data_IF_161198493139
#
_entry.id   IF_161198493139
#
_cell.length_a   1.000
_cell.length_b   1.000
_cell.length_c   1.000
_cell.angle_alpha   90.00
_cell.angle_beta   90.00
_cell.angle_gamma   90.00
#
_symmetry.space_group_name_H-M   'P 1'
#
loop_
_entity.id
_entity.type
_entity.pdbx_description
1 polymer ?
#
# COMPACT_ATOMS: atom_id res chain seq x y z
N UNK A 1 28.60 -25.44 -63.89
CA UNK A 1 27.66 -26.22 -62.36
C UNK A 1 27.13 -24.85 -61.82
N UNK A 2 26.06 -24.67 -61.49
CA UNK A 2 24.96 -23.43 -61.85
C UNK A 2 24.86 -23.50 -60.48
N UNK A 3 24.91 -22.90 -59.44
CA UNK A 3 24.07 -22.67 -57.86
C UNK A 3 23.85 -21.70 -57.88
N UNK A 4 22.07 -21.63 -57.70
CA UNK A 4 20.63 -20.62 -57.39
C UNK A 4 21.12 -20.86 -55.76
N UNK A 5 21.02 -19.45 -55.07
CA UNK A 5 20.50 -18.72 -54.02
C UNK A 5 19.11 -18.67 -54.03
N UNK A 6 17.80 -19.31 -53.57
CA UNK A 6 16.63 -19.09 -52.84
C UNK A 6 16.60 -18.14 -51.87
N UNK A 7 16.22 -16.94 -51.89
CA UNK A 7 16.22 -15.93 -51.00
C UNK A 7 14.93 -16.28 -50.38
N UNK A 8 14.84 -16.60 -49.35
CA UNK A 8 13.73 -16.59 -48.17
C UNK A 8 12.65 -15.06 -48.21
N UNK A 9 12.51 -14.50 -48.55
CA UNK A 9 11.65 -13.11 -48.43
C UNK A 9 10.50 -13.22 -46.81
N UNK A 10 11.27 -12.82 -45.81
CA UNK A 10 10.49 -12.65 -44.68
C UNK A 10 10.06 -11.33 -44.65
N UNK A 11 8.45 -11.54 -44.96
CA UNK A 11 7.57 -10.50 -44.65
C UNK A 11 7.39 -10.46 -43.13
N UNK A 12 7.76 -9.42 -42.40
CA UNK A 12 7.28 -9.65 -41.15
C UNK A 12 6.36 -8.49 -41.36
N UNK A 13 5.04 -8.94 -41.17
CA UNK A 13 3.87 -8.31 -40.62
C UNK A 13 3.79 -7.29 -39.06
N UNK A 14 4.25 -6.15 -39.50
CA UNK A 14 4.26 -5.00 -38.57
C UNK A 14 2.63 -4.89 -38.43
N UNK A 15 1.62 -5.46 -37.59
CA UNK A 15 0.75 -5.03 -36.78
C UNK A 15 0.92 -3.91 -35.95
N UNK A 16 0.93 -2.85 -36.80
CA UNK A 16 1.09 -1.63 -36.01
C UNK A 16 -0.65 -1.12 -35.59
N UNK A 17 -0.96 -1.68 -34.64
CA UNK A 17 -2.27 -0.84 -34.08
C UNK A 17 -2.62 0.35 -34.56
N UNK A 18 -3.44 1.44 -34.85
CA UNK A 18 -3.42 2.47 -34.48
C UNK A 18 -3.45 2.92 -33.18
N UNK A 19 -2.82 3.96 -33.02
CA UNK A 19 -2.74 4.68 -31.84
C UNK A 19 -3.67 5.82 -31.55
N UNK A 20 -4.50 5.73 -32.71
CA UNK A 20 -5.55 7.02 -32.58
C UNK A 20 -6.94 6.71 -32.24
N UNK A 21 -7.52 5.43 -31.54
CA UNK A 21 -8.74 4.93 -31.81
C UNK A 21 -9.47 5.16 -29.98
N UNK A 22 -8.50 6.37 -29.30
CA UNK A 22 -8.85 5.72 -28.04
C UNK A 22 -9.53 7.53 -27.44
N UNK A 23 -9.69 8.36 -28.36
CA UNK A 23 -10.38 9.54 -27.89
C UNK A 23 -11.66 9.88 -28.11
N UNK A 24 -12.76 9.81 -27.46
CA UNK A 24 -14.19 10.08 -27.15
C UNK A 24 -14.81 9.02 -26.30
N UNK A 25 -15.30 9.16 -25.12
CA UNK A 25 -15.99 8.89 -24.29
C UNK A 25 -15.63 7.25 -23.46
N UNK A 26 -14.92 7.91 -22.47
CA UNK A 26 -13.81 6.83 -21.02
C UNK A 26 -14.78 6.05 -20.49
N UNK A 27 -15.83 5.89 -20.49
CA UNK A 27 -16.68 5.02 -20.25
C UNK A 27 -17.45 3.89 -21.15
N UNK A 28 -17.68 3.93 -22.51
CA UNK A 28 -17.86 3.07 -23.22
C UNK A 28 -16.94 2.38 -24.02
N UNK A 29 -15.57 2.66 -23.99
CA UNK A 29 -14.63 2.23 -25.10
C UNK A 29 -13.71 1.03 -23.85
N UNK A 30 -13.66 1.05 -22.71
CA UNK A 30 -12.96 0.01 -21.85
C UNK A 30 -13.95 -1.13 -21.40
N UNK A 31 -15.20 -0.82 -21.35
CA UNK A 31 -16.31 -2.13 -21.79
C UNK A 31 -15.90 -3.36 -22.74
N UNK A 32 -15.79 -2.90 -23.95
CA UNK A 32 -15.62 -3.58 -24.83
C UNK A 32 -14.63 -4.58 -24.99
N UNK A 33 -12.96 -4.72 -24.43
CA UNK A 33 -12.20 -5.08 -24.00
C UNK A 33 -12.10 -5.61 -22.53
N UNK A 34 -12.82 -5.40 -21.21
CA UNK A 34 -12.80 -6.25 -20.15
C UNK A 34 -13.73 -6.39 -19.29
N UNK A 35 -14.74 -6.39 -20.52
CA UNK A 35 -16.40 -7.12 -20.44
C UNK A 35 -17.13 -6.53 -19.25
N UNK A 36 -18.45 -6.91 -19.28
CA UNK A 36 -19.07 -6.16 -18.20
C UNK A 36 -19.13 -6.62 -16.87
N UNK A 37 -18.70 -5.38 -15.53
CA UNK A 37 -18.54 -6.12 -14.46
C UNK A 37 -20.00 -7.06 -14.10
N UNK A 38 -21.02 -6.62 -14.52
CA UNK A 38 -22.26 -7.52 -14.17
C UNK A 38 -22.18 -8.72 -14.31
N UNK A 39 -21.60 -9.01 -15.48
CA UNK A 39 -21.20 -10.72 -15.43
C UNK A 39 -20.58 -11.83 -14.93
N UNK A 40 -19.53 -10.68 -13.90
CA UNK A 40 -18.73 -11.66 -13.09
C UNK A 40 -19.57 -12.38 -11.99
N UNK A 41 -18.88 -13.67 -11.13
CA UNK A 41 -19.89 -14.52 -10.65
C UNK A 41 -19.27 -13.40 -9.20
N UNK A 42 -20.63 -13.61 -8.61
CA UNK A 42 -20.69 -12.20 -6.93
C UNK A 42 -20.09 -13.61 -5.69
N UNK A 43 -19.22 -12.80 -5.58
CA UNK A 43 -18.73 -13.22 -4.31
C UNK A 43 -19.79 -13.26 -2.94
N UNK A 44 -19.48 -14.71 -2.09
CA UNK A 44 -20.87 -14.33 -0.78
C UNK A 44 -20.64 -13.42 -0.25
N UNK A 45 -21.78 -12.87 0.47
CA UNK A 45 -21.73 -12.16 0.83
C UNK A 45 -21.80 -12.41 2.54
N UNK A 46 -20.59 -11.98 3.17
CA UNK A 46 -20.33 -11.63 4.83
C UNK A 46 -21.93 -11.16 5.35
N UNK A 47 -22.21 -12.34 6.23
CA UNK A 47 -23.66 -12.15 6.78
C UNK A 47 -23.63 -11.29 7.97
N UNK A 48 -22.57 -10.61 8.60
CA UNK A 48 -22.27 -9.94 9.74
C UNK A 48 -22.45 -8.29 9.24
N UNK A 49 -23.33 -7.61 9.35
CA UNK A 49 -23.53 -6.16 9.39
C UNK A 49 -22.54 -5.23 9.71
N UNK A 50 -22.63 -4.12 9.60
CA UNK A 50 -21.51 -3.03 9.95
C UNK A 50 -21.75 -2.77 11.48
N UNK A 51 -20.39 -1.98 11.47
CA UNK A 51 -20.65 -1.30 12.98
C UNK A 51 -21.87 -0.89 13.29
N UNK A 52 -22.29 -0.46 14.51
CA UNK A 52 -23.24 -0.09 15.13
C UNK A 52 -23.53 1.25 14.80
N UNK A 53 -22.17 1.99 15.04
CA UNK A 53 -21.79 3.46 14.83
C UNK A 53 -20.91 3.95 13.84
N UNK A 54 -21.37 4.44 12.53
CA UNK A 54 -20.55 4.89 11.39
C UNK A 54 -20.88 5.95 11.00
N UNK A 55 -19.96 7.22 10.66
CA UNK A 55 -20.88 8.12 9.91
C UNK A 55 -20.27 8.36 8.31
N UNK A 56 -21.27 8.29 7.88
CA UNK A 56 -20.94 8.53 6.19
C UNK A 56 -19.96 9.53 5.91
N UNK A 57 -18.91 9.43 4.71
CA UNK A 57 -17.74 9.78 4.37
C UNK A 57 -18.94 11.73 4.04
N UNK A 58 -18.49 12.21 4.74
CA UNK A 58 -18.69 13.85 4.17
C UNK A 58 -17.52 14.39 3.41
N UNK A 59 -17.75 14.92 2.36
CA UNK A 59 -16.79 16.20 1.47
C UNK A 59 -16.32 17.21 2.55
N UNK A 60 -15.11 17.11 3.35
CA UNK A 60 -14.51 18.12 3.80
C UNK A 60 -14.43 19.59 2.98
N UNK A 61 -15.21 20.00 3.51
CA UNK A 61 -14.85 21.80 3.04
C UNK A 61 -14.16 22.37 2.64
N UNK A 62 -13.20 22.14 3.49
CA UNK A 62 -11.67 22.21 3.84
C UNK A 62 -10.66 22.04 2.74
N UNK A 63 -10.68 21.20 2.10
CA UNK A 63 -9.66 20.33 1.28
C UNK A 63 -10.45 20.67 -0.12
N UNK A 64 -9.59 21.09 -1.22
CA UNK A 64 -9.20 21.40 -2.44
C UNK A 64 -9.70 20.13 -2.77
N UNK A 65 -10.51 20.05 -4.61
CA UNK A 65 -10.55 19.00 -5.34
C UNK A 65 -9.20 18.27 -6.03
N UNK A 66 -8.40 17.20 -5.32
CA UNK A 66 -7.54 16.21 -6.35
C UNK A 66 -7.21 16.42 -7.59
N UNK A 67 -6.16 16.52 -7.98
CA UNK A 67 -6.39 16.22 -9.90
C UNK A 67 -7.22 15.02 -10.18
N UNK A 68 -6.90 14.37 -9.20
CA UNK A 68 -7.18 12.16 -9.66
C UNK A 68 -9.20 12.65 -9.81
N UNK A 69 -9.90 13.78 -9.02
CA UNK A 69 -11.20 13.59 -9.29
C UNK A 69 -11.26 13.95 -10.77
N UNK A 70 -10.42 14.69 -11.64
CA UNK A 70 -10.48 15.18 -13.32
C UNK A 70 -10.98 14.04 -14.15
N UNK A 71 -9.91 12.77 -13.51
CA UNK A 71 -10.45 11.87 -14.79
C UNK A 71 -10.42 10.36 -14.23
N UNK A 72 -10.36 10.39 -12.52
CA UNK A 72 -10.44 9.25 -12.13
C UNK A 72 -12.06 9.21 -11.83
N UNK A 73 -13.26 8.47 -12.14
CA UNK A 73 -14.60 8.96 -11.89
C UNK A 73 -15.26 7.70 -10.98
N UNK A 74 -16.68 8.24 -10.47
CA UNK A 74 -16.99 7.31 -10.10
C UNK A 74 -17.74 5.98 -10.55
N UNK A 75 -17.90 6.04 -11.79
CA UNK A 75 -18.16 5.09 -12.94
C UNK A 75 -17.06 3.93 -13.38
N UNK A 76 -16.09 4.84 -13.08
CA UNK A 76 -14.57 3.94 -13.30
C UNK A 76 -14.68 3.07 -11.67
N UNK A 77 -14.85 3.79 -10.67
CA UNK A 77 -14.18 2.88 -9.66
C UNK A 77 -15.74 1.66 -9.25
N UNK A 78 -16.96 2.33 -9.65
CA UNK A 78 -17.89 1.30 -9.43
C UNK A 78 -17.82 -0.27 -10.50
N UNK A 79 -16.74 0.51 -11.79
CA UNK A 79 -16.96 -0.50 -13.10
C UNK A 79 -15.50 -1.57 -12.42
N UNK A 80 -14.62 -0.97 -11.59
CA UNK A 80 -13.29 -1.44 -10.86
C UNK A 80 -13.61 -2.62 -9.97
N UNK A 81 -14.39 -1.84 -9.17
CA UNK A 81 -14.58 -2.72 -7.60
C UNK A 81 -16.29 -3.02 -7.18
N UNK A 82 -17.11 -3.23 -8.36
CA UNK A 82 -18.34 -3.75 -8.30
C UNK A 82 -18.79 -4.38 -7.00
N UNK A 83 -17.67 -5.00 -6.04
CA UNK A 83 -17.88 -5.93 -5.18
C UNK A 83 -17.33 -5.30 -3.67
N UNK A 84 -16.87 -4.04 -3.88
CA UNK A 84 -16.26 -3.24 -2.91
C UNK A 84 -17.16 -3.89 -1.58
N UNK A 85 -16.76 -4.51 -0.03
CA UNK A 85 -17.32 -4.60 0.97
C UNK A 85 -18.25 -5.92 0.64
N UNK A 86 -18.43 -6.34 0.07
CA UNK A 86 -19.52 -7.33 -0.27
C UNK A 86 -18.86 -8.03 0.54
N UNK A 87 -17.83 -8.68 0.65
CA UNK A 87 -17.31 -9.53 2.01
C UNK A 87 -18.25 -9.28 3.58
N UNK A 88 -18.54 -8.21 3.50
CA UNK A 88 -19.18 -7.41 5.06
C UNK A 88 -21.08 -6.99 4.57
N UNK A 89 -21.41 -7.41 3.79
CA UNK A 89 -22.78 -6.87 3.15
C UNK A 89 -23.35 -5.86 3.04
N UNK A 90 -24.54 -5.64 1.96
CA UNK A 90 -25.03 -4.25 2.30
C UNK A 90 -24.70 -3.61 3.09
N UNK A 91 -24.39 -2.15 3.23
CA UNK A 91 -24.35 -1.36 4.17
C UNK A 91 -24.31 0.36 3.83
N UNK A 92 -24.63 1.02 4.56
CA UNK A 92 -24.79 2.65 4.39
C UNK A 92 -23.04 3.23 4.94
N UNK A 93 -22.44 2.03 6.04
CA UNK A 93 -21.29 2.42 6.59
C UNK A 93 -20.07 1.64 5.66
N UNK A 94 -19.99 1.79 4.26
CA UNK A 94 -18.78 1.08 3.54
C UNK A 94 -17.78 1.76 3.85
N UNK A 95 -16.52 1.48 4.45
CA UNK A 95 -15.43 2.10 4.08
C UNK A 95 -14.88 2.26 2.57
N UNK A 96 -14.98 1.15 1.61
CA UNK A 96 -14.54 1.60 0.24
C UNK A 96 -15.80 1.46 -0.48
N UNK A 97 -15.74 2.87 -0.93
CA UNK A 97 -16.43 3.56 -1.69
C UNK A 97 -15.69 4.89 -2.52
N UNK A 98 -16.54 4.76 -3.54
CA UNK A 98 -15.81 6.22 -4.61
C UNK A 98 -15.49 7.83 -3.77
N UNK A 99 -16.29 7.95 -2.70
CA UNK A 99 -16.63 9.12 -2.11
C UNK A 99 -15.94 9.25 -1.14
N UNK A 100 -15.47 7.80 -0.38
CA UNK A 100 -14.08 7.72 0.51
C UNK A 100 -13.20 7.63 0.21
N UNK A 101 -13.04 7.16 -1.67
CA UNK A 101 -11.71 7.02 -2.06
C UNK A 101 -11.21 8.63 -2.56
N UNK A 102 -12.34 9.28 -3.07
CA UNK A 102 -12.34 11.27 -3.53
C UNK A 102 -11.87 11.53 -2.29
N UNK A 103 -12.48 11.94 -1.31
CA UNK A 103 -12.02 12.62 0.03
C UNK A 103 -10.77 12.18 0.69
N UNK A 104 -10.13 10.66 0.75
CA UNK A 104 -9.21 10.70 0.77
C UNK A 104 -8.05 10.82 -0.07
N UNK A 105 -7.98 10.99 -1.48
CA UNK A 105 -7.25 11.81 -2.12
C UNK A 105 -7.30 12.98 -2.08
N UNK A 106 -7.45 13.88 -0.99
CA UNK A 106 -7.17 15.15 -1.32
C UNK A 106 -6.28 15.71 -0.13
N UNK A 107 -6.28 14.33 0.34
CA UNK A 107 -5.09 14.60 1.94
C UNK A 107 -3.38 14.18 0.53
N UNK A 108 -4.04 13.47 -0.11
CA UNK A 108 -2.77 13.69 -0.96
C UNK A 108 -2.70 13.76 -2.14
N UNK A 109 -2.24 15.04 -2.31
CA UNK A 109 -2.46 16.06 -3.64
C UNK A 109 -1.24 15.60 -5.20
N UNK A 110 -0.51 14.54 -4.71
CA UNK A 110 0.77 13.87 -5.96
C UNK A 110 -0.38 12.68 -6.36
N UNK A 111 -0.85 11.56 -5.02
CA UNK A 111 -1.25 10.65 -5.97
C UNK A 111 -2.41 10.60 -6.92
N UNK A 112 -2.18 9.67 -7.92
CA UNK A 112 -2.88 9.72 -8.97
C UNK A 112 -2.91 10.52 -10.02
N UNK A 113 -1.47 11.82 -10.11
CA UNK A 113 -1.35 13.00 -10.57
C UNK A 113 -0.55 13.12 -11.40
N UNK A 114 0.45 14.44 -12.07
CA UNK A 114 1.39 14.24 -12.78
C UNK A 114 2.64 15.41 -12.15
N UNK A 115 1.89 15.78 -10.84
CA UNK A 115 2.61 16.85 -9.48
C UNK A 115 4.40 15.93 -9.25
N UNK A 116 5.03 16.80 -9.08
CA UNK A 116 6.39 16.35 -8.56
C UNK A 116 6.98 15.26 -9.76
N UNK A 117 6.43 14.68 -10.24
CA UNK A 117 7.26 13.95 -11.25
C UNK A 117 8.34 14.43 -11.86
N UNK A 118 9.57 14.04 -11.71
CA UNK A 118 10.41 14.33 -12.36
C UNK A 118 11.39 13.77 -13.43
N UNK A 119 10.45 12.39 -14.03
CA UNK A 119 10.54 11.26 -14.39
C UNK A 119 10.36 11.93 -16.12
N UNK A 120 11.14 11.58 -17.34
CA UNK A 120 10.94 11.77 -18.71
C UNK A 120 10.58 10.27 -19.41
N UNK A 121 10.71 9.27 -18.92
CA UNK A 121 10.47 8.10 -19.13
C UNK A 121 8.91 8.05 -19.64
N UNK A 122 8.15 8.41 -19.42
CA UNK A 122 6.24 8.32 -19.16
C UNK A 122 5.67 9.56 -19.45
N UNK A 123 4.79 10.14 -19.89
CA UNK A 123 3.98 11.33 -20.16
C UNK A 123 3.52 11.10 -18.96
N UNK A 124 2.90 12.57 -18.60
CA UNK A 124 2.29 12.89 -17.36
C UNK A 124 1.00 12.18 -17.31
N UNK A 125 0.03 11.67 -18.37
CA UNK A 125 -1.07 11.33 -18.52
C UNK A 125 -0.45 9.54 -18.16
N UNK A 126 0.49 8.91 -18.47
CA UNK A 126 0.62 7.47 -18.19
C UNK A 126 1.45 7.84 -16.71
N UNK A 127 1.70 8.46 -16.17
CA UNK A 127 2.31 8.31 -14.58
C UNK A 127 1.43 8.23 -13.75
N UNK A 128 -0.25 9.38 -14.27
CA UNK A 128 -0.77 9.12 -13.43
C UNK A 128 -1.67 8.01 -13.14
N UNK A 129 -1.47 7.45 -14.19
CA UNK A 129 -2.31 5.81 -14.74
C UNK A 129 -1.61 4.80 -13.96
N UNK A 130 -0.51 4.93 -14.12
CA UNK A 130 0.48 4.24 -13.66
C UNK A 130 0.29 3.47 -11.81
N UNK A 131 0.21 5.09 -11.60
CA UNK A 131 0.58 4.80 -9.87
C UNK A 131 -0.88 4.82 -9.43
N UNK A 132 -2.58 5.28 -10.25
CA UNK A 132 -2.88 4.61 -9.86
C UNK A 132 -3.16 3.05 -9.97
N UNK A 133 -2.79 2.45 -10.83
CA UNK A 133 -3.20 0.66 -10.93
C UNK A 133 -1.92 0.63 -10.09
N UNK A 134 -1.04 0.98 -9.62
CA UNK A 134 -0.04 -0.05 -8.67
C UNK A 134 -0.36 0.27 -6.94
N UNK A 135 -1.45 1.32 -7.00
CA UNK A 135 -1.77 1.28 -5.50
C UNK A 135 -3.17 0.17 -6.10
N UNK A 136 -4.04 -0.26 -7.02
CA UNK A 136 -4.87 -1.06 -6.91
C UNK A 136 -4.38 -2.23 -6.98
N UNK A 137 -3.13 -2.64 -7.71
CA UNK A 137 -2.63 -4.43 -7.83
C UNK A 137 -2.58 -4.21 -5.92
N UNK A 138 -1.79 -3.67 -5.32
CA UNK A 138 -1.30 -3.85 -4.03
C UNK A 138 -2.79 -3.99 -2.91
N UNK A 139 -4.46 -3.41 -3.71
CA UNK A 139 -5.38 -3.42 -2.65
C UNK A 139 -5.78 -4.79 -3.38
N UNK A 140 -5.68 -5.15 -4.55
CA UNK A 140 -6.17 -6.66 -5.46
C UNK A 140 -5.71 -7.91 -4.32
N UNK A 141 -3.99 -7.73 -3.83
CA UNK A 141 -3.40 -8.71 -2.92
C UNK A 141 -3.49 -8.68 -1.48
N UNK A 142 -4.18 -7.20 -1.41
CA UNK A 142 -4.37 -7.18 0.33
C UNK A 142 -6.13 -7.62 0.44
N UNK A 143 -6.76 -7.04 -0.18
CA UNK A 143 -8.17 -6.83 0.42
C UNK A 143 -9.08 -7.88 -0.89
N UNK A 144 -8.77 -8.65 -2.18
CA UNK A 144 -9.48 -9.05 -2.89
C UNK A 144 -10.29 -10.48 -2.48
N UNK A 145 -11.05 -10.80 -3.39
CA UNK A 145 -11.39 -12.12 -2.60
C UNK A 145 -10.89 -13.37 -3.27
N UNK A 146 -10.43 -14.60 -2.30
CA UNK A 146 -9.31 -15.37 -2.62
C UNK A 146 -9.88 -16.21 -2.77
N UNK A 147 -11.73 -16.52 -2.39
CA UNK A 147 -12.14 -18.04 -3.91
C UNK A 147 -11.79 -18.11 -5.28
N UNK A 148 -10.32 -18.47 -5.30
CA UNK A 148 -10.35 -18.96 -7.12
C UNK A 148 -11.33 -19.87 -7.72
N UNK A 149 -12.05 -20.31 -6.84
CA UNK A 149 -13.36 -21.54 -7.17
C UNK A 149 -14.39 -20.66 -7.86
N UNK A 150 -14.51 -19.53 -7.76
CA UNK A 150 -15.64 -18.20 -8.46
C UNK A 150 -15.47 -18.37 -9.80
N UNK A 151 -13.64 -18.39 -10.07
CA UNK A 151 -13.73 -18.09 -11.45
C UNK A 151 -12.92 -19.30 -12.46
N UNK A 152 -13.28 -20.52 -11.74
CA UNK A 152 -12.93 -21.84 -12.76
C UNK A 152 -13.70 -22.14 -13.98
N UNK A 153 -14.90 -21.63 -13.95
CA UNK A 153 -15.53 -21.91 -14.91
C UNK A 153 -15.33 -20.65 -16.20
N UNK A 154 -14.78 -20.02 -16.15
CA UNK A 154 -15.18 -18.37 -17.00
C UNK A 154 -13.52 -18.65 -17.74
N UNK A 155 -13.42 -18.65 -19.15
CA UNK A 155 -12.45 -18.38 -19.86
C UNK A 155 -11.22 -17.70 -19.12
N UNK A 156 -10.13 -17.94 -19.74
CA UNK A 156 -9.24 -17.24 -19.09
C UNK A 156 -8.69 -15.86 -18.74
N UNK A 157 -9.35 -14.94 -19.76
CA UNK A 157 -9.57 -13.88 -20.44
C UNK A 157 -10.45 -13.27 -19.37
N UNK A 158 -11.78 -13.82 -19.46
CA UNK A 158 -12.95 -13.51 -18.61
C UNK A 158 -12.92 -13.38 -17.29
N UNK A 159 -11.56 -14.91 -17.00
CA UNK A 159 -11.70 -15.36 -15.66
C UNK A 159 -11.14 -14.27 -14.80
N UNK A 160 -9.88 -13.27 -15.43
CA UNK A 160 -9.28 -12.74 -15.06
C UNK A 160 -9.48 -10.81 -14.76
N UNK A 161 -10.83 -10.70 -15.70
CA UNK A 161 -11.17 -9.67 -16.07
C UNK A 161 -12.23 -9.30 -14.78
N UNK A 162 -12.87 -10.67 -14.14
CA UNK A 162 -13.84 -10.66 -12.57
C UNK A 162 -12.94 -10.60 -11.98
N UNK A 163 -11.86 -11.19 -11.79
CA UNK A 163 -10.97 -11.54 -10.41
C UNK A 163 -9.91 -10.37 -10.36
N UNK A 164 -9.59 -9.63 -11.16
CA UNK A 164 -9.00 -8.40 -10.75
C UNK A 164 -10.06 -6.57 -10.42
N UNK A 165 -11.20 -7.13 -10.79
CA UNK A 165 -12.33 -6.33 -10.01
C UNK A 165 -13.10 -7.01 -8.86
N UNK A 166 -12.23 -7.60 -8.01
CA UNK A 166 -12.74 -8.52 -6.99
C UNK A 166 -12.20 -7.39 -5.58
N UNK A 167 -11.08 -6.46 -6.04
CA UNK A 167 -10.38 -5.37 -4.78
C UNK A 167 -11.36 -4.85 -3.71
N UNK A 168 -10.96 -4.63 -2.60
CA UNK A 168 -11.41 -3.74 -2.23
C UNK A 168 -12.87 -4.83 -0.98
N UNK A 169 -12.65 -6.13 -1.07
CA UNK A 169 -13.65 -6.82 -0.90
C UNK A 169 -13.57 -7.23 0.87
N UNK A 170 -12.68 -7.74 1.26
CA UNK A 170 -12.04 -7.81 2.90
C UNK A 170 -11.77 -6.17 3.64
N UNK A 171 -12.34 -6.32 4.64
CA UNK A 171 -11.97 -5.05 5.63
C UNK A 171 -11.08 -5.45 6.67
N UNK A 172 -10.60 -6.53 6.69
CA UNK A 172 -9.90 -6.83 7.84
C UNK A 172 -8.89 -7.95 7.06
N UNK A 173 -7.75 -8.43 7.80
CA UNK A 173 -6.85 -9.68 7.10
C UNK A 173 -7.33 -10.97 7.57
N UNK A 174 -7.55 -12.02 6.27
CA UNK A 174 -8.22 -12.91 6.69
C UNK A 174 -9.74 -13.11 6.03
N UNK A 175 -9.98 -11.98 6.11
CA UNK A 175 -11.25 -11.80 5.16
C UNK A 175 -12.13 -12.15 6.68
N UNK A 176 -13.83 -12.59 5.65
CA UNK A 176 -14.92 -12.93 6.47
C UNK A 176 -14.71 -14.28 7.70
N UNK A 177 -13.42 -14.69 7.06
CA UNK A 177 -12.88 -16.18 8.23
C UNK A 177 -12.13 -15.56 9.10
N UNK A 178 -11.49 -14.31 9.01
CA UNK A 178 -10.75 -14.15 9.98
C UNK A 178 -10.73 -14.89 11.65
N UNK A 179 -9.44 -15.41 11.48
CA UNK A 179 -8.57 -16.24 13.09
C UNK A 179 -8.05 -15.17 13.60
N UNK A 180 -8.24 -13.85 13.01
CA UNK A 180 -7.60 -12.39 14.17
C UNK A 180 -8.44 -11.99 14.81
N UNK A 181 -9.59 -12.21 14.56
CA UNK A 181 -11.05 -11.73 15.30
C UNK A 181 -11.77 -12.78 15.98
N UNK A 182 -11.93 -12.87 17.21
CA UNK A 182 -12.42 -13.76 18.32
C UNK A 182 -13.84 -14.42 18.03
N UNK A 183 -14.22 -15.19 17.49
CA UNK A 183 -15.57 -14.96 17.60
C UNK A 183 -16.45 -15.29 18.71
N UNK A 184 -16.03 -15.63 19.61
CA UNK A 184 -16.51 -16.14 20.78
C UNK A 184 -16.58 -15.12 21.97
N UNK A 185 -16.32 -13.62 21.51
CA UNK A 185 -16.50 -12.58 22.59
C UNK A 185 -17.32 -12.31 22.70
N UNK A 186 -18.66 -12.15 23.33
CA UNK A 186 -19.95 -11.96 23.53
C UNK A 186 -20.39 -10.49 23.21
N UNK A 187 -21.30 -9.67 22.06
CA UNK A 187 -21.14 -8.96 21.26
C UNK A 187 -19.77 -8.61 20.11
N UNK A 188 -19.09 -9.92 19.86
CA UNK A 188 -18.24 -9.64 19.03
C UNK A 188 -19.30 -9.18 17.54
N UNK A 189 -18.50 -8.38 17.09
CA UNK A 189 -18.89 -7.61 15.70
C UNK A 189 -17.41 -8.14 14.61
N UNK A 190 -17.54 -8.70 13.82
CA UNK A 190 -16.09 -8.42 12.62
C UNK A 190 -15.83 -6.91 12.53
N UNK A 191 -16.38 -5.68 12.88
CA UNK A 191 -16.49 -4.38 13.03
C UNK A 191 -15.50 -3.62 14.26
N UNK A 192 -15.80 -4.98 15.46
CA UNK A 192 -15.44 -4.28 16.30
C UNK A 192 -13.93 -4.86 16.72
N UNK A 193 -13.30 -4.58 15.75
CA UNK A 193 -11.42 -4.99 15.96
C UNK A 193 -10.90 -4.74 16.89
N UNK A 194 -11.34 -4.28 18.30
CA UNK A 194 -10.76 -4.21 19.18
C UNK A 194 -10.47 -5.25 20.31
N UNK A 195 -11.22 -6.26 20.25
CA UNK A 195 -10.19 -7.90 21.07
C UNK A 195 -10.17 -8.97 19.21
N UNK A 196 -9.09 -9.47 19.74
CA UNK A 196 -8.31 -10.54 18.37
C UNK A 196 -8.12 -11.47 19.73
N UNK A 197 -7.61 -12.85 18.74
CA UNK A 197 -7.04 -14.27 19.39
C UNK A 197 -5.95 -13.64 18.80
N UNK A 198 -4.68 -14.16 19.63
CA UNK A 198 -3.05 -14.12 19.87
C UNK A 198 -2.54 -14.16 18.70
N UNK A 199 -3.06 -14.61 17.51
CA UNK A 199 -2.51 -14.39 16.47
C UNK A 199 -2.44 -12.95 15.72
N UNK A 200 -3.60 -12.14 16.16
CA UNK A 200 -3.96 -10.99 15.55
C UNK A 200 -3.34 -9.97 16.60
N UNK A 201 -2.32 -9.67 17.44
CA UNK A 201 -2.10 -8.89 18.23
C UNK A 201 -1.30 -7.81 17.76
N UNK A 202 -0.50 -8.47 16.53
CA UNK A 202 0.90 -7.91 15.99
C UNK A 202 1.20 -6.45 16.67
N UNK A 203 1.98 -6.98 18.01
CA UNK A 203 2.75 -6.15 18.44
C UNK A 203 4.55 -6.48 17.92
N UNK A 204 5.06 -5.53 17.82
CA UNK A 204 6.43 -5.33 17.70
C UNK A 204 7.05 -6.54 19.00
N UNK A 205 7.92 -7.05 18.72
CA UNK A 205 8.97 -7.46 19.78
C UNK A 205 9.74 -6.94 19.72
N UNK A 206 10.00 -6.09 19.25
CA UNK A 206 10.81 -4.78 19.50
C UNK A 206 10.58 -3.86 20.94
N UNK A 207 11.20 -3.73 21.95
CA UNK A 207 11.03 -3.49 23.53
C UNK A 207 10.96 -1.56 22.94
N UNK A 208 11.83 -1.00 22.31
CA UNK A 208 12.67 0.16 21.56
C UNK A 208 10.82 0.57 20.87
N UNK A 209 10.37 -0.23 19.96
CA UNK A 209 9.58 0.08 18.85
C UNK A 209 8.27 0.44 19.97
N UNK A 210 8.05 -0.96 21.18
CA UNK A 210 6.64 -0.73 21.40
C UNK A 210 6.96 0.18 23.05
N UNK A 211 7.64 0.69 23.18
CA UNK A 211 8.08 2.07 24.19
C UNK A 211 7.86 3.27 23.44
N UNK A 212 7.61 3.68 21.91
CA UNK A 212 7.87 4.63 21.22
C UNK A 212 6.03 4.38 20.44
N UNK A 213 5.92 2.97 20.20
CA UNK A 213 4.57 2.83 19.85
C UNK A 213 3.77 1.98 20.97
N UNK A 214 3.36 2.42 22.09
CA UNK A 214 2.82 1.20 22.99
C UNK A 214 1.66 0.46 22.55
N UNK A 215 1.59 -1.04 22.36
CA UNK A 215 0.47 -1.94 22.28
C UNK A 215 -0.78 -1.67 23.66
N UNK A 216 -1.86 -1.28 23.13
CA UNK A 216 -2.98 -0.90 24.35
C UNK A 216 -3.11 -2.33 24.97
N UNK A 217 -3.56 -2.25 26.19
CA UNK A 217 -4.37 -3.31 27.01
C UNK A 217 -5.53 -3.71 26.13
N UNK A 218 -6.42 -4.70 25.48
CA UNK A 218 -7.37 -4.53 24.66
C UNK A 218 -8.31 -5.26 26.27
N UNK A 219 -9.13 -4.43 26.90
CA UNK A 219 -9.73 -5.02 28.30
C UNK A 219 -11.11 -5.96 27.85
N UNK A 220 -10.97 -6.09 26.45
CA UNK A 220 -12.89 -6.43 25.66
C UNK A 220 -12.95 -8.04 25.88
N UNK A 221 -11.57 -8.74 26.39
CA UNK A 221 -11.87 -10.29 25.34
C UNK A 221 -11.93 -11.59 27.72
N UNK A 222 -10.72 -10.78 28.10
CA UNK A 222 -10.80 -11.58 29.42
C UNK A 222 -9.74 -10.44 30.52
N UNK A 223 -10.77 -10.51 31.14
CA UNK A 223 -9.80 -9.86 32.63
C UNK A 223 -8.59 -10.54 33.10
N UNK A 224 -8.12 -11.87 32.91
CA UNK A 224 -7.46 -12.50 33.64
C UNK A 224 -6.67 -12.49 32.08
N UNK A 225 -6.55 -12.66 31.03
CA UNK A 225 -5.47 -12.51 29.99
C UNK A 225 -5.49 -11.28 29.27
N UNK A 226 -5.39 -10.04 30.02
CA UNK A 226 -5.83 -8.76 28.81
C UNK A 226 -4.82 -9.19 27.16
N UNK A 227 -5.45 -8.95 26.25
CA UNK A 227 -4.72 -9.05 25.49
C UNK A 227 -3.68 -7.71 24.72
N UNK A 228 -2.83 -7.48 24.93
CA UNK A 228 -2.34 -6.52 24.72
C UNK A 228 -2.18 -5.71 22.71
N UNK A 229 -2.59 -5.24 22.34
CA UNK A 229 -2.71 -5.07 20.88
C UNK A 229 -3.94 -5.54 20.04
N UNK A 230 -3.97 -5.57 18.65
CA UNK A 230 -4.80 -6.19 18.24
C UNK A 230 -4.93 -5.17 16.59
N UNK A 231 -3.75 -5.30 15.97
CA UNK A 231 -3.29 -4.33 15.58
C UNK A 231 -2.91 -4.90 13.82
N UNK A 232 -3.71 -6.41 13.94
CA UNK A 232 -3.43 -7.02 12.71
C UNK A 232 -4.40 -6.09 11.76
N UNK A 233 -3.95 -6.54 9.95
CA UNK A 233 -4.52 -5.64 8.74
C UNK A 233 -5.69 -4.99 8.76
N UNK A 234 -5.59 -3.88 8.11
CA UNK A 234 -7.20 -3.24 8.01
C UNK A 234 -6.60 -1.90 7.01
N UNK A 235 -7.65 -1.86 6.33
CA UNK A 235 -7.37 -0.96 4.93
C UNK A 235 -7.43 -1.24 3.73
N UNK A 236 -7.01 -0.46 3.05
CA UNK A 236 -7.26 -1.22 1.56
C UNK A 236 -6.29 -1.62 1.06
N UNK A 237 -4.99 -1.33 1.74
CA UNK A 237 -3.52 -2.09 1.58
C UNK A 237 -3.19 -2.89 3.15
N UNK A 238 -3.84 -2.69 4.01
CA UNK A 238 -3.86 -3.69 5.09
C UNK A 238 -2.79 -3.68 6.25
N UNK A 239 -2.68 -2.12 6.82
CA UNK A 239 -1.51 -1.86 7.50
C UNK A 239 -1.48 -2.92 8.67
N UNK A 240 -0.96 -3.42 9.60
CA UNK A 240 -0.74 -4.02 10.21
C UNK A 240 0.51 -3.43 11.34
N UNK A 241 0.61 -4.30 12.46
CA UNK A 241 1.24 -3.90 14.01
C UNK A 241 1.40 -2.32 14.23
N UNK A 242 1.27 -2.07 15.76
CA UNK A 242 1.37 -0.86 16.69
C UNK A 242 2.39 -0.06 15.75
N UNK A 243 3.46 -0.04 15.34
CA UNK A 243 4.35 1.21 14.39
C UNK A 243 3.33 1.52 13.59
N UNK A 244 2.55 1.19 12.67
CA UNK A 244 2.26 1.42 11.75
C UNK A 244 1.10 2.14 11.92
N UNK A 245 0.26 1.68 12.51
CA UNK A 245 -1.03 2.43 13.44
C UNK A 245 -0.51 3.60 14.14
N UNK A 246 0.71 3.93 15.17
CA UNK A 246 0.94 4.90 15.57
C UNK A 246 1.40 5.96 14.76
N UNK A 247 2.24 5.44 13.64
CA UNK A 247 3.02 6.55 12.63
C UNK A 247 1.87 6.87 12.05
N UNK A 248 0.41 6.36 11.94
CA UNK A 248 -0.48 6.63 10.60
C UNK A 248 -1.13 7.22 11.13
N UNK A 249 -1.47 7.22 13.20
CA UNK A 249 -1.84 8.40 14.18
C UNK A 249 -1.06 9.74 13.81
N UNK A 250 0.41 9.79 13.64
CA UNK A 250 0.87 10.87 13.97
C UNK A 250 0.90 11.48 12.91
N UNK A 251 0.73 11.22 11.70
CA UNK A 251 0.30 12.13 10.33
C UNK A 251 -0.93 12.26 9.97
N UNK A 252 -2.08 11.88 11.12
CA UNK A 252 -3.73 12.44 11.41
C UNK A 252 -3.68 13.29 12.10
N UNK A 253 -2.39 13.19 12.87
CA UNK A 253 -2.12 14.78 13.96
C UNK A 253 -2.16 15.92 13.28
N UNK A 254 -0.94 15.54 12.18
CA UNK A 254 -0.35 16.55 11.38
C UNK A 254 -1.21 17.50 10.31
N UNK A 255 -2.06 16.91 9.83
CA UNK A 255 -3.21 17.19 9.55
C UNK A 255 -4.68 17.74 10.20
N UNK A 256 -4.70 17.80 11.36
CA UNK A 256 -5.48 18.34 12.65
C UNK A 256 -6.74 17.17 12.75
N UNK A 257 -6.47 15.65 12.83
CA UNK A 257 -7.20 14.56 12.98
C UNK A 257 -6.80 13.93 13.92
N UNK A 258 -7.40 14.39 15.39
CA UNK A 258 -7.13 13.73 16.26
C UNK A 258 -8.22 12.20 16.85
N UNK A 259 -7.20 11.31 17.08
CA UNK A 259 -7.68 9.86 16.77
C UNK A 259 -6.81 8.99 18.11
N UNK A 260 -7.20 8.01 18.44
CA UNK A 260 -6.26 6.92 19.18
C UNK A 260 -6.21 5.52 18.81
N UNK A 261 -5.41 5.40 17.48
CA UNK A 261 -5.31 4.37 16.85
C UNK A 261 -4.63 3.25 17.35
N UNK A 262 -3.69 3.32 18.72
CA UNK A 262 -2.97 2.38 19.47
C UNK A 262 -4.36 2.04 20.24
N UNK A 263 -4.68 2.64 20.59
CA UNK A 263 -6.28 2.48 21.60
C UNK A 263 -7.13 1.68 20.96
N UNK A 264 -7.76 2.40 20.02
CA UNK A 264 -8.88 1.63 19.04
C UNK A 264 -8.69 1.79 18.32
N UNK A 265 -7.47 0.58 17.18
CA UNK A 265 -7.46 0.46 16.00
C UNK A 265 -8.39 -0.09 14.72
N UNK A 266 -9.40 -0.44 15.72
CA UNK A 266 -10.93 -0.21 14.55
C UNK A 266 -11.08 0.71 13.86
N UNK A 267 -10.64 2.30 14.78
CA UNK A 267 -11.11 3.36 14.15
C UNK A 267 -10.75 3.01 12.53
N UNK A 268 -9.91 2.57 12.07
CA UNK A 268 -9.39 2.53 10.76
C UNK A 268 -10.47 2.15 9.95
N UNK A 269 -11.04 1.59 10.31
CA UNK A 269 -12.36 0.59 9.55
C UNK A 269 -14.04 1.52 9.73
N UNK A 270 -13.91 2.22 11.08
CA UNK A 270 -15.18 2.51 11.40
C UNK A 270 -15.43 3.88 11.38
N UNK A 271 -13.59 4.73 11.56
CA UNK A 271 -14.17 5.98 11.35
C UNK A 271 -14.27 6.58 9.69
N UNK A 272 -16.05 7.01 9.21
CA UNK A 272 -15.71 7.16 7.98
C UNK A 272 -15.67 9.11 7.34
N UNK A 273 -15.30 9.83 8.78
CA UNK A 273 -15.05 10.95 8.58
C UNK A 273 -14.04 11.87 9.73
N UNK A 274 -13.15 11.91 8.30
CA UNK A 274 -12.43 11.68 7.61
C UNK A 274 -12.58 9.86 7.37
N UNK A 275 -12.41 9.49 5.70
CA UNK A 275 -12.66 8.13 5.78
C UNK A 275 -11.31 7.66 6.16
N UNK A 276 -10.77 6.86 7.31
CA UNK A 276 -9.81 6.46 7.40
C UNK A 276 -9.36 5.17 6.70
N UNK A 277 -9.84 4.05 6.39
CA UNK A 277 -9.54 2.66 5.59
C UNK A 277 -8.92 3.27 4.24
N UNK A 278 -9.34 4.10 3.67
CA UNK A 278 -8.30 4.69 3.07
C UNK A 278 -7.43 5.50 2.80
N UNK A 279 -7.53 6.28 3.52
CA UNK A 279 -6.38 7.37 3.94
C UNK A 279 -5.62 6.48 4.42
N UNK A 280 -5.54 5.59 5.45
CA UNK A 280 -4.45 4.85 6.07
C UNK A 280 -3.46 4.19 4.46
N UNK A 281 -4.77 3.40 3.57
CA UNK A 281 -3.80 2.75 2.49
C UNK A 281 -3.04 3.78 1.71
N UNK A 282 -3.42 5.02 1.54
CA UNK A 282 -2.86 5.92 0.39
C UNK A 282 -1.47 6.89 1.60
N UNK A 283 -2.07 6.74 2.61
CA UNK A 283 -0.65 7.15 3.51
C UNK A 283 0.56 6.15 3.65
N UNK A 284 0.27 5.04 3.87
CA UNK A 284 1.73 3.75 3.46
C UNK A 284 1.88 3.87 2.12
N UNK A 285 1.15 4.00 1.19
CA UNK A 285 1.78 4.19 -0.12
C UNK A 285 2.25 5.39 -0.63
N UNK A 286 1.68 6.89 0.42
CA UNK A 286 2.46 7.93 -0.34
C UNK A 286 3.69 8.27 0.66
N UNK A 287 3.86 7.85 1.65
CA UNK A 287 4.75 7.53 2.71
C UNK A 287 6.32 7.20 2.87
N UNK A 288 7.07 8.24 2.77
CA UNK A 288 8.64 6.75 3.03
C UNK A 288 8.70 6.34 4.67
N UNK A 289 8.90 5.18 4.71
CA UNK A 289 9.14 4.16 6.02
C UNK A 289 10.61 3.96 6.44
N UNK A 290 11.27 5.08 6.59
CA UNK A 290 12.84 4.83 6.63
C UNK A 290 13.61 3.55 6.99
N UNK A 291 14.22 2.50 6.47
CA UNK A 291 14.70 3.18 5.07
C UNK A 291 14.41 3.44 3.87
N UNK A 292 12.91 2.64 4.25
CA UNK A 292 12.15 2.74 2.88
C UNK A 292 11.75 3.60 1.93
N UNK A 293 12.00 3.62 0.64
CA UNK A 293 11.17 4.99 -0.02
C UNK A 293 9.96 4.97 0.36
N UNK A 294 9.07 5.51 -0.24
CA UNK A 294 7.58 5.55 -0.58
C UNK A 294 7.17 4.32 -1.80
N UNK A 295 6.44 3.57 -1.89
CA UNK A 295 5.92 3.31 -3.14
C UNK A 295 5.30 3.92 -4.16
N UNK A 296 4.62 4.91 -4.03
CA UNK A 296 4.80 5.98 -4.89
C UNK A 296 5.96 6.99 -5.67
N UNK A 297 6.70 7.45 -4.65
CA UNK A 297 8.04 7.47 -5.22
C UNK A 297 8.84 6.66 -5.91
N UNK A 298 8.46 5.57 -6.19
CA UNK A 298 9.02 4.37 -6.85
C UNK A 298 8.45 4.13 -8.16
N UNK A 299 6.54 4.66 -8.16
CA UNK A 299 6.73 4.54 -9.73
C UNK A 299 6.78 5.78 -10.22
N UNK A 300 7.06 6.91 -9.79
CA UNK A 300 7.44 8.20 -9.98
C UNK A 300 8.63 8.19 -10.92
N UNK A 301 9.76 7.49 -9.76
CA UNK A 301 11.69 7.79 -10.30
C UNK A 301 11.87 8.97 -9.66
N UNK A 302 11.37 9.11 -8.29
CA UNK A 302 11.58 10.10 -7.67
C UNK A 302 12.14 9.66 -6.32
N UNK A 303 12.94 7.96 -6.13
CA UNK A 303 13.75 7.68 -5.41
C UNK A 303 15.17 7.15 -6.13
N UNK A 304 16.37 7.16 -5.22
CA UNK A 304 17.60 6.45 -5.41
C UNK A 304 17.61 4.97 -5.11
N UNK A 305 17.61 4.44 -6.27
CA UNK A 305 17.69 2.83 -6.22
C UNK A 305 19.09 2.47 -5.90
N UNK A 306 19.98 2.78 -5.84
CA UNK A 306 21.52 2.56 -5.25
C UNK A 306 22.36 2.40 -6.76
N UNK A 307 23.42 2.49 -6.79
CA UNK A 307 24.52 2.26 -7.87
C UNK A 307 24.73 0.42 -8.50
N UNK A 308 24.49 -0.64 -7.23
CA UNK A 308 24.00 -1.96 -7.68
C UNK A 308 22.56 -1.90 -8.11
N UNK A 309 21.72 -1.73 -7.96
CA UNK A 309 20.47 -1.77 -8.67
C UNK A 309 19.98 -1.00 -9.88
N UNK A 310 21.02 0.07 -10.21
CA UNK A 310 20.50 0.78 -10.97
C UNK A 310 21.17 0.61 -12.01
N UNK A 311 22.70 0.00 -11.60
CA UNK A 311 23.65 -1.68 -12.68
C UNK A 311 22.32 -2.23 -12.88
N UNK A 312 22.12 -3.30 -12.40
CA UNK A 312 21.54 -3.87 -12.56
C UNK A 312 19.78 -3.56 -13.67
N UNK A 313 19.70 -2.12 -13.64
CA UNK A 313 18.61 -1.57 -14.44
C UNK A 313 16.96 -1.93 -13.35
N UNK A 314 17.28 -2.09 -12.22
CA UNK A 314 16.34 -1.44 -11.37
C UNK A 314 16.37 -0.13 -10.75
N UNK A 315 16.21 0.94 -11.44
CA UNK A 315 16.16 2.51 -11.48
C UNK A 315 14.79 2.76 -12.18
N UNK A 316 14.80 4.72 -12.03
CA UNK A 316 13.31 5.06 -12.29
C UNK A 316 12.23 4.35 -11.87
N UNK A 317 11.26 4.87 -12.79
CA UNK A 317 9.90 4.30 -12.03
C UNK A 317 9.61 3.36 -13.02
N UNK A 318 9.60 2.41 -11.64
CA UNK A 318 9.31 0.78 -12.07
C UNK A 318 8.30 0.33 -11.40
N UNK A 319 7.84 -0.96 -10.86
CA UNK A 319 6.67 -1.68 -10.15
C UNK A 319 7.36 -2.71 -9.17
N UNK A 320 8.50 -3.44 -9.41
CA UNK A 320 8.75 -4.15 -8.83
C UNK A 320 9.31 -4.26 -7.35
N UNK A 321 10.19 -3.03 -6.75
CA UNK A 321 10.43 -2.74 -5.57
C UNK A 321 9.46 -2.70 -4.28
N UNK A 322 8.68 -1.95 -5.15
CA UNK A 322 6.59 -2.27 -4.46
C UNK A 322 6.75 -2.84 -3.89
N UNK A 323 6.67 -4.35 -4.14
CA UNK A 323 6.48 -5.63 -3.53
C UNK A 323 6.58 -5.54 -2.36
N UNK A 324 8.39 -5.24 -2.53
CA UNK A 324 8.85 -5.78 -1.44
C UNK A 324 8.68 -4.50 0.13
N UNK A 325 8.71 -3.14 -0.21
CA UNK A 325 8.08 -2.28 0.46
C UNK A 325 6.74 -2.63 1.17
N UNK A 326 5.96 -2.95 0.27
CA UNK A 326 4.53 -3.20 1.13
C UNK A 326 4.74 -4.57 1.97
N UNK A 327 5.17 -5.60 1.59
CA UNK A 327 5.60 -7.12 2.51
C UNK A 327 6.11 -8.03 2.16
N UNK A 328 7.64 -7.85 1.83
CA UNK A 328 9.24 -8.04 1.12
C UNK A 328 8.55 -9.41 0.30
N UNK A 329 7.61 -9.16 -0.38
CA UNK A 329 7.24 -10.32 -1.52
C UNK A 329 7.88 -9.93 -3.08
N UNK A 330 8.80 -11.17 -3.40
CA UNK A 330 9.78 -11.16 -4.53
C UNK A 330 9.72 -12.29 -4.88
N UNK A 331 8.48 -13.32 -5.42
CA UNK A 331 8.51 -14.58 -5.50
C UNK A 331 8.82 -14.37 -7.29
N UNK A 332 8.53 -13.03 -7.96
CA UNK A 332 7.81 -13.30 -9.20
C UNK A 332 6.43 -13.80 -9.58
N UNK A 333 6.44 -13.69 -10.97
CA UNK A 333 5.28 -14.06 -11.21
C UNK A 333 4.98 -15.38 -11.99
N UNK A 334 4.03 -16.09 -11.33
CA UNK A 334 3.75 -17.36 -11.83
C UNK A 334 2.69 -17.67 -12.81
N UNK A 335 2.64 -18.55 -13.46
CA UNK A 335 1.77 -19.23 -14.28
C UNK A 335 -0.10 -19.39 -14.44
N UNK A 336 0.08 -19.23 -12.80
CA UNK A 336 -1.42 -19.38 -13.05
C UNK A 336 -2.56 -18.14 -13.04
N UNK A 337 -3.58 -18.82 -13.92
CA UNK A 337 -4.63 -17.56 -14.33
C UNK A 337 -5.43 -17.55 -13.60
N UNK A 338 -6.73 -16.73 -13.00
CA UNK A 338 -6.04 -15.28 -12.96
C UNK A 338 -4.81 -14.89 -11.48
N UNK A 339 -4.10 -15.04 -11.46
CA UNK A 339 -3.23 -14.45 -10.65
C UNK A 339 -2.48 -15.24 -9.56
N UNK A 340 -2.07 -15.78 -8.15
CA UNK A 340 -1.79 -16.45 -7.64
C UNK A 340 -1.29 -15.40 -6.37
N UNK A 341 -0.68 -16.17 -5.23
CA UNK A 341 -0.58 -15.42 -4.06
C UNK A 341 0.35 -14.39 -4.27
N UNK A 342 0.84 -13.51 -3.41
CA UNK A 342 1.71 -12.34 -3.20
C UNK A 342 2.43 -11.73 -4.64
N UNK A 343 3.66 -11.43 -4.53
CA UNK A 343 4.63 -10.52 -5.54
C UNK A 343 3.58 -11.21 -6.80
N UNK A 344 3.58 -12.27 -7.42
CA UNK A 344 2.74 -12.91 -8.90
C UNK A 344 1.25 -12.01 -9.14
N UNK A 345 0.28 -12.05 -7.78
CA UNK A 345 -0.80 -11.28 -8.00
C UNK A 345 -1.05 -10.21 -8.06
N UNK A 346 0.18 -9.03 -7.18
CA UNK A 346 0.75 -7.83 -7.69
C UNK A 346 1.03 -7.44 -9.27
N UNK A 347 1.82 -8.59 -9.68
CA UNK A 347 2.23 -8.24 -11.21
C UNK A 347 0.97 -8.27 -12.03
N UNK A 348 -0.07 -9.53 -12.12
CA UNK A 348 -1.04 -9.39 -13.22
C UNK A 348 -1.92 -8.59 -12.97
N UNK A 349 -2.42 -8.24 -11.67
CA UNK A 349 -2.97 -7.22 -11.08
C UNK A 349 -2.43 -5.97 -11.93
N UNK A 350 -1.38 -5.00 -11.86
CA UNK A 350 -0.67 -3.70 -12.37
C UNK A 350 -0.63 -4.13 -14.13
N UNK A 351 -0.16 -5.15 -14.38
CA UNK A 351 -0.65 -5.62 -16.03
C UNK A 351 -1.97 -5.11 -16.59
N UNK A 352 -2.86 -5.62 -15.69
CA UNK A 352 -4.30 -5.64 -15.72
C UNK A 352 -4.75 -4.06 -15.67
N UNK A 353 -4.42 -3.52 -14.48
CA UNK A 353 -5.27 -2.25 -14.46
C UNK A 353 -4.63 -1.34 -15.15
N UNK A 354 -3.10 -1.26 -15.78
CA UNK A 354 -2.66 -0.06 -16.70
C UNK A 354 -3.16 -0.83 -18.11
N UNK A 355 -3.55 -2.09 -18.64
CA UNK A 355 -4.30 -2.18 -19.37
C UNK A 355 -5.58 -1.58 -19.35
N UNK A 356 -6.73 -1.72 -18.26
CA UNK A 356 -7.51 -1.24 -18.50
C UNK A 356 -7.18 0.87 -18.29
N UNK A 357 -6.57 1.04 -18.04
CA UNK A 357 -6.19 2.69 -18.02
C UNK A 357 -5.42 2.45 -19.45
N UNK A 358 -5.38 2.00 -20.51
CA UNK A 358 -4.68 2.22 -21.17
C UNK A 358 -2.92 3.01 -21.24
N UNK A 359 -2.12 2.28 -20.57
CA UNK A 359 -0.95 3.02 -19.29
C UNK A 359 0.13 2.04 -19.61
N UNK A 360 1.46 1.79 -20.07
CA UNK A 360 2.18 0.90 -20.47
C UNK A 360 2.82 0.74 -18.93
N UNK A 361 2.69 -1.01 -18.82
CA UNK A 361 3.74 -1.66 -17.62
C UNK A 361 4.91 -0.89 -17.51
N UNK A 362 5.76 -1.05 -18.12
CA UNK A 362 7.40 -0.75 -17.90
C UNK A 362 8.03 -1.85 -18.65
N UNK A 363 9.29 -2.05 -18.15
CA UNK A 363 10.10 -3.77 -18.48
C UNK A 363 9.99 -4.64 -17.97
N UNK A 364 9.67 -5.68 -18.68
CA UNK A 364 8.95 -7.22 -18.07
C UNK A 364 9.76 -7.26 -16.36
N UNK A 365 11.47 -7.03 -16.71
CA UNK A 365 12.24 -7.66 -15.87
C UNK A 365 11.82 -6.77 -14.48
N UNK A 366 11.36 -5.39 -14.51
CA UNK A 366 11.49 -4.85 -13.37
C UNK A 366 10.07 -4.59 -12.77
N UNK A 367 9.33 -5.39 -12.93
CA UNK A 367 8.11 -5.69 -12.15
C UNK A 367 7.97 -6.53 -11.17
N UNK A 368 9.01 -7.68 -10.89
CA UNK A 368 9.53 -8.46 -9.29
C UNK A 368 10.55 -7.84 -8.94
N UNK A 369 10.90 -7.67 -7.87
CA UNK A 369 11.71 -7.52 -6.86
C UNK A 369 12.62 -8.68 -6.52
N UNK A 370 12.61 -9.88 -7.24
CA UNK A 370 12.85 -10.98 -6.87
C UNK A 370 14.28 -11.24 -7.33
N UNK A 371 14.78 -10.45 -8.34
CA UNK A 371 16.14 -10.03 -9.04
C UNK A 371 16.92 -9.01 -8.59
N UNK A 372 16.28 -8.05 -7.78
CA UNK A 372 17.09 -6.90 -6.94
C UNK A 372 18.58 -7.19 -6.52
N UNK A 373 19.66 -6.84 -6.93
CA UNK A 373 20.90 -6.67 -6.15
C UNK A 373 20.57 -6.71 -4.47
N UNK A 374 20.01 -5.74 -4.56
CA UNK A 374 19.86 -4.76 -2.73
C UNK A 374 18.44 -4.72 -2.23
N UNK A 375 18.11 -5.72 -1.60
CA UNK A 375 16.68 -5.27 -0.79
C UNK A 375 16.58 -4.14 0.30
N UNK A 376 15.47 -3.42 -0.01
CA UNK A 376 14.94 -2.66 0.83
C UNK A 376 14.60 -3.13 2.18
N UNK A 377 14.86 -4.48 2.85
CA UNK A 377 14.06 -4.82 3.71
C UNK A 377 14.88 -5.37 4.94
N UNK A 378 16.57 -5.42 4.78
CA UNK A 378 17.16 -5.91 6.04
C UNK A 378 18.27 -4.98 6.28
N UNK A 379 17.70 -4.40 7.58
CA UNK A 379 17.88 -3.14 8.14
C UNK A 379 19.16 -3.84 9.43
N UNK A 380 20.63 -3.74 9.62
CA UNK A 380 21.37 -3.89 10.69
C UNK A 380 20.92 -2.69 11.24
N UNK A 381 21.18 -3.20 12.80
CA UNK A 381 20.48 -2.27 14.12
C UNK A 381 21.13 -1.09 14.12
N UNK A 382 22.43 -0.76 13.34
CA UNK A 382 22.91 0.52 13.80
C UNK A 382 23.65 1.11 12.77
N UNK A 383 23.05 0.67 11.24
CA UNK A 383 23.45 1.90 9.78
C UNK A 383 21.91 1.80 9.16
N UNK A 384 22.29 2.72 8.25
CA UNK A 384 21.22 3.04 7.48
C UNK A 384 21.75 1.23 6.49
N UNK A 385 20.41 1.39 6.17
CA UNK A 385 20.60 -0.46 5.52
C UNK A 385 21.23 -0.64 3.67
N UNK A 386 21.04 1.10 3.51
CA UNK A 386 21.42 1.23 1.95
C UNK A 386 22.88 1.34 1.61
N UNK A 387 23.90 0.95 1.74
CA UNK A 387 25.19 0.90 1.49
C UNK A 387 25.64 1.72 0.42
N UNK A 388 24.73 1.47 -0.90
CA UNK A 388 25.05 2.58 -1.79
C UNK A 388 24.21 4.02 -2.19
N UNK A 389 23.05 4.30 -0.74
CA UNK A 389 22.69 5.19 -0.56
C UNK A 389 22.92 5.82 0.95
N UNK A 390 24.11 4.98 1.85
CA UNK A 390 25.34 5.91 2.29
C UNK A 390 25.83 6.92 2.27
N UNK A 391 26.46 6.87 1.12
CA UNK A 391 26.81 8.19 0.49
C UNK A 391 26.38 9.36 1.07
N UNK A 392 25.06 9.53 1.01
CA UNK A 392 24.07 10.59 0.63
C UNK A 392 24.02 10.72 2.30
N UNK A 393 23.83 9.64 3.37
CA UNK A 393 23.45 9.50 4.50
C UNK A 393 24.96 10.30 5.54
N UNK A 394 24.64 11.31 6.76
CA UNK A 394 25.90 11.88 7.22
C UNK A 394 25.28 11.25 8.81
N UNK A 395 26.07 10.48 9.51
CA UNK A 395 25.92 10.60 10.89
C UNK A 395 26.19 11.56 11.38
N UNK A 396 24.50 12.06 12.17
CA UNK A 396 24.87 12.74 13.23
C UNK A 396 25.30 12.27 14.77
N UNK A 397 25.32 12.96 15.63
CA UNK A 397 25.27 12.30 16.79
C UNK A 397 23.64 12.48 17.24
N UNK A 398 23.01 11.53 18.00
CA UNK A 398 22.08 11.39 18.43
C UNK A 398 20.78 11.59 17.33
N UNK A 399 20.97 11.68 16.52
CA UNK A 399 19.90 11.47 15.34
C UNK A 399 19.43 10.40 15.47
N UNK A 400 17.97 9.99 15.27
CA UNK A 400 17.36 9.01 14.97
C UNK A 400 16.16 8.92 14.35
N UNK A 401 15.35 7.93 13.85
CA UNK A 401 14.02 7.88 13.31
C UNK A 401 13.53 6.42 14.03
N UNK A 402 12.03 5.98 14.08
CA UNK A 402 11.84 5.05 14.12
C UNK A 402 12.13 4.56 12.42
N UNK A 403 12.38 2.96 13.02
CA UNK A 403 12.20 2.15 11.54
C UNK A 403 11.20 0.88 11.62
N UNK A 404 10.60 0.95 10.68
CA UNK A 404 9.33 0.01 10.41
C UNK A 404 9.37 -1.46 10.70
N UNK A 405 10.71 -1.68 10.85
CA UNK A 405 10.84 -3.68 11.09
C UNK A 405 12.00 -3.38 11.95
N UNK A 406 11.91 -2.69 13.14
CA UNK A 406 12.65 -3.27 14.21
C UNK A 406 13.58 -2.39 14.98
N UNK A 407 13.44 -1.41 15.72
CA UNK A 407 14.04 -0.99 16.68
C UNK A 407 14.25 0.59 16.01
N UNK A 408 15.41 1.48 16.48
CA UNK A 408 15.42 2.89 15.85
C UNK A 408 16.76 2.88 14.74
N UNK A 409 16.48 3.32 13.98
CA UNK A 409 17.72 3.75 13.12
C UNK A 409 18.40 5.53 13.25
N UNK A 410 19.57 5.75 12.42
CA UNK A 410 20.05 7.29 12.35
C UNK A 410 18.90 7.67 11.30
N UNK A 411 19.29 8.91 11.60
CA UNK A 411 18.29 10.33 10.55
C UNK A 411 18.41 10.06 9.08
N UNK A 412 17.88 9.77 8.51
CA UNK A 412 18.52 9.94 7.04
C UNK A 412 18.69 11.29 6.72
N UNK A 413 19.55 11.95 5.56
CA UNK A 413 19.35 13.17 5.29
C UNK A 413 18.26 13.97 4.72
N UNK A 414 17.79 14.43 4.71
CA UNK A 414 16.40 15.51 4.10
C UNK A 414 16.17 14.84 2.60
N UNK A 415 17.75 15.40 2.26
CA UNK A 415 17.91 15.21 0.60
C UNK A 415 17.97 14.33 -0.12
N UNK A 416 17.31 13.39 0.62
CA UNK A 416 17.35 12.02 0.33
C UNK A 416 16.00 11.07 0.07
N UNK A 417 15.10 12.30 0.58
CA UNK A 417 13.54 11.83 0.88
C UNK A 417 13.16 13.31 -0.08
N UNK A 418 11.21 13.04 -0.86
CA UNK A 418 10.54 14.17 -0.94
C UNK A 418 10.56 15.27 -0.15
N UNK A 419 10.77 16.10 -0.90
CA UNK A 419 10.56 17.83 0.02
C UNK A 419 9.07 17.50 0.95
N UNK A 420 8.01 16.74 0.43
CA UNK A 420 7.15 16.58 0.96
C UNK A 420 6.92 15.84 2.23
N UNK A 421 8.18 14.43 2.67
CA UNK A 421 8.09 13.90 3.50
C UNK A 421 9.63 14.38 4.28
N UNK A 422 10.06 15.52 4.29
CA UNK A 422 10.65 16.28 5.26
C UNK A 422 10.14 16.72 6.56
N UNK A 423 9.19 17.39 6.49
CA UNK A 423 8.56 17.74 7.83
C UNK A 423 8.49 16.80 9.07
N UNK A 424 7.33 15.60 8.16
CA UNK A 424 7.57 14.38 8.70
C UNK A 424 8.57 13.66 9.50
N UNK A 425 9.32 13.70 8.39
CA UNK A 425 10.69 13.15 9.26
C UNK A 425 11.68 13.94 10.21
N UNK A 426 11.46 15.01 10.32
CA UNK A 426 11.67 16.13 11.21
C UNK A 426 11.11 16.11 12.73
N UNK A 427 9.91 16.03 12.68
CA UNK A 427 8.79 15.75 13.56
C UNK A 427 9.25 14.07 14.39
N UNK A 428 9.60 12.66 13.17
CA UNK A 428 9.67 12.00 13.85
C UNK A 428 11.23 11.86 14.50
N UNK A 429 12.39 12.22 13.76
CA UNK A 429 13.74 13.08 14.69
C UNK A 429 13.35 13.31 15.96
N UNK A 430 12.59 14.25 15.92
CA UNK A 430 12.53 15.13 17.10
C UNK A 430 12.07 14.03 18.04
N UNK A 431 11.14 13.59 18.15
CA UNK A 431 9.97 12.52 18.65
C UNK A 431 10.99 11.08 19.39
N UNK A 432 11.69 10.76 18.52
CA UNK A 432 13.22 9.84 18.80
C UNK A 432 14.21 10.19 19.54
N UNK A 433 14.40 11.56 19.28
CA UNK A 433 15.74 12.08 20.05
C UNK A 433 15.39 12.27 21.35
N UNK A 434 14.03 12.47 21.96
CA UNK A 434 13.14 13.07 23.03
C UNK A 434 13.02 11.78 23.63
N UNK A 435 12.58 10.91 23.05
CA UNK A 435 12.37 9.71 23.79
C UNK A 435 13.54 8.79 24.49
N UNK A 436 14.80 9.43 23.55
CA UNK A 436 16.37 8.39 23.48
C UNK A 436 16.50 9.14 24.87
N UNK A 437 16.76 10.14 24.61
CA UNK A 437 17.11 11.31 26.31
C UNK A 437 16.14 10.88 27.54
N UNK A 438 15.07 10.48 27.01
CA UNK A 438 14.40 10.33 28.08
C UNK A 438 14.57 8.90 28.82
N UNK A 439 14.91 7.98 28.11
CA UNK A 439 15.54 6.24 28.49
C UNK A 439 16.93 5.92 27.74
N UNK A 440 17.74 6.70 28.45
CA UNK A 440 18.85 6.12 27.55
C UNK A 440 19.49 4.69 28.16
N UNK A 441 18.98 4.07 29.48
CA UNK A 441 19.22 2.27 29.31
C UNK A 441 18.31 1.63 28.55
N UNK A 442 17.06 1.70 27.83
CA UNK A 442 16.28 1.38 26.94
C UNK A 442 17.02 1.04 25.22
N UNK A 443 17.65 2.12 25.12
CA UNK A 443 18.25 2.63 23.85
C UNK A 443 19.82 2.30 23.73
N UNK A 444 20.77 1.23 25.10
CA UNK A 444 21.62 1.09 25.14
C UNK A 444 22.98 1.73 24.89
N UNK A 445 22.19 3.23 25.64
CA UNK A 445 23.28 4.44 25.37
C UNK A 445 23.75 4.81 27.02
N UNK A 446 25.03 3.76 26.89
CA UNK A 446 25.96 3.98 28.58
C UNK A 446 26.51 5.73 28.03
N UNK A 447 27.23 5.94 29.15
CA UNK A 447 27.88 7.22 29.59
C UNK A 447 29.10 6.87 29.08
N UNK A 448 29.25 5.97 28.76
CA UNK A 448 30.84 5.70 28.03
C UNK A 448 30.97 5.34 26.78
N UNK A 449 29.68 4.90 25.96
CA UNK A 449 29.85 4.87 24.55
C UNK A 449 29.09 5.15 23.58
N UNK A 450 28.16 6.26 24.69
CA UNK A 450 27.24 7.25 24.03
C UNK A 450 27.75 8.67 23.28
N UNK A 451 27.91 8.82 22.29
CA UNK A 451 28.11 10.20 21.42
C UNK A 451 27.16 11.33 22.16
N UNK A 452 25.69 10.61 22.30
CA UNK A 452 24.65 11.93 22.97
C UNK A 452 24.97 12.16 24.25
N UNK A 453 25.68 11.09 25.03
CA UNK A 453 25.59 12.13 26.68
C UNK A 453 27.04 12.60 26.76
N UNK A 454 28.03 12.70 25.52
CA UNK A 454 29.13 13.78 25.89
C UNK A 454 28.75 14.78 25.93
N UNK A 455 27.88 16.09 26.39
CA UNK A 455 27.89 17.04 26.67
C UNK A 455 27.83 17.59 28.01
#
# INVERSE_FOLDING_TARGET
MSAQFVAFLLIAFNLSLPANAFISDGANASVGLFGNASSCPKAAKFGKGPPKSCTIPSDPNNKPASQLESWFTREMFEDLFPFANLGWGPSSCWPYSYDAFKIASRYFPEFGTSLNVNNTVYTADENKKRDLAAFFAHAIQETGENNNYLYTALPDQEASNCFYRGGFYNWFEGGPSSNFLNPETPGHSPTDGNSCTSAGRYCSASDQITFFYPCSNSTISNPAAPYKGCYFGRGGIQISYNYNYGQFQDWLKSVNITVDLLKEPNLVMTKMDPPLAIMASLWFYMTPQPPKPAMHDILMGNWNSGAQNSAAGYDGPIFGPTSLIINNECSGEDSKNPGGPGESRRIKAFKWFNGYFGSPVGPEHTLSCGKMPVKLNAIPHYQSYQPDWSSSWKPERCDCAPASYGGLVYYFDPNYYPASFVAQNDLNRKKCIETVYANPSMYFMDKKNSLCLNY
#
